data_IF_429395598974
#
_entry.id   IF_429395598974
#
_cell.length_a   1.000
_cell.length_b   1.000
_cell.length_c   1.000
_cell.angle_alpha   90.00
_cell.angle_beta   90.00
_cell.angle_gamma   90.00
#
_symmetry.space_group_name_H-M   'P 1'
#
loop_
_entity.id
_entity.type
_entity.pdbx_description
1 polymer ?
#
# COMPACT_ATOMS: atom_id res chain seq x y z
N UNK A 1 1.80 -25.73 -4.07
CA UNK A 1 2.12 -24.52 -3.18
C UNK A 1 2.21 -22.76 -4.00
N UNK A 2 2.80 -22.87 -5.03
CA UNK A 2 2.79 -21.50 -5.75
C UNK A 2 1.24 -20.83 -6.37
N UNK A 3 0.63 -21.89 -6.60
CA UNK A 3 -0.93 -20.89 -6.91
C UNK A 3 -1.57 -20.67 -5.46
N UNK A 4 -1.57 -21.42 -4.38
CA UNK A 4 -1.96 -20.87 -3.23
C UNK A 4 -0.91 -19.38 -2.75
N UNK A 5 -0.12 -19.21 -2.44
CA UNK A 5 0.56 -18.05 -2.52
C UNK A 5 0.13 -17.06 -3.45
N UNK A 6 -0.06 -16.97 -4.82
CA UNK A 6 -0.51 -16.52 -5.39
C UNK A 6 -1.95 -16.05 -4.88
N UNK A 7 -3.36 -16.73 -4.95
CA UNK A 7 -4.52 -17.08 -4.52
C UNK A 7 -4.33 -16.09 -3.03
N UNK A 8 -3.51 -15.81 -2.10
CA UNK A 8 -3.51 -15.48 -0.67
C UNK A 8 -2.64 -14.23 -0.94
N UNK A 9 -1.94 -13.56 -2.22
CA UNK A 9 -1.72 -12.26 -2.16
C UNK A 9 -2.82 -11.74 -3.11
N UNK A 10 -3.16 -12.00 -4.49
CA UNK A 10 -3.86 -11.55 -5.05
C UNK A 10 -5.31 -10.97 -4.03
N UNK A 11 -5.94 -12.19 -3.02
CA UNK A 11 -6.76 -11.50 -1.95
C UNK A 11 -6.03 -10.77 -1.23
N UNK A 12 -4.83 -10.75 -0.41
CA UNK A 12 -4.40 -9.41 0.16
C UNK A 12 -4.27 -8.61 -0.36
N UNK A 13 -3.35 -8.07 -1.71
CA UNK A 13 -3.59 -6.62 -2.12
C UNK A 13 -4.92 -5.66 -2.47
N UNK A 14 -6.13 -6.10 -2.92
CA UNK A 14 -7.11 -5.54 -2.65
C UNK A 14 -8.02 -5.63 -1.72
N UNK A 15 -7.32 -5.89 -0.43
CA UNK A 15 -8.18 -6.16 0.98
C UNK A 15 -8.73 -4.73 1.45
N UNK A 16 -7.45 -4.08 1.25
CA UNK A 16 -7.65 -2.44 2.74
C UNK A 16 -8.20 -1.76 1.36
N UNK A 17 -8.28 -1.69 0.52
CA UNK A 17 -8.98 -1.02 -0.81
C UNK A 17 -10.64 -1.56 -0.62
N UNK A 18 -10.87 -2.63 -0.82
CA UNK A 18 -12.13 -2.89 -0.73
C UNK A 18 -12.93 -2.56 0.78
N UNK A 19 -12.08 -2.55 1.79
CA UNK A 19 -12.52 -2.24 3.15
C UNK A 19 -12.65 -0.61 3.11
N UNK A 20 -11.57 -0.01 2.49
CA UNK A 20 -11.56 1.23 2.35
C UNK A 20 -12.74 1.93 2.04
N UNK A 21 -13.24 1.74 0.69
CA UNK A 21 -14.38 1.81 -0.14
C UNK A 21 -15.88 1.55 0.56
N UNK A 22 -16.01 0.52 1.26
CA UNK A 22 -17.05 0.38 2.24
C UNK A 22 -17.22 1.09 3.61
N UNK A 23 -15.84 1.66 3.82
CA UNK A 23 -16.08 2.65 5.02
C UNK A 23 -16.35 4.17 4.23
N UNK A 24 -15.46 4.78 3.34
CA UNK A 24 -16.17 5.80 2.43
C UNK A 24 -17.34 5.83 1.86
N UNK A 25 -18.03 4.72 1.55
CA UNK A 25 -19.90 4.61 0.84
C UNK A 25 -20.32 5.02 2.01
N UNK A 26 -19.59 4.09 3.26
CA UNK A 26 -21.49 3.76 4.29
C UNK A 26 -20.34 3.73 5.41
N UNK A 27 -19.98 4.88 5.70
CA UNK A 27 -18.93 5.24 7.42
C UNK A 27 -20.10 5.04 8.66
N UNK A 28 -21.05 4.89 8.40
CA UNK A 28 -22.10 4.60 9.77
C UNK A 28 -21.46 3.12 10.20
N UNK A 29 -21.36 2.38 9.26
CA UNK A 29 -21.25 0.92 9.63
C UNK A 29 -19.68 1.36 10.35
N UNK A 30 -18.97 1.41 9.98
CA UNK A 30 -17.83 1.68 10.98
C UNK A 30 -18.12 2.58 12.31
N UNK A 31 -18.80 3.44 12.10
CA UNK A 31 -19.25 4.40 13.71
C UNK A 31 -20.21 3.32 14.47
N UNK A 32 -20.69 2.50 13.91
CA UNK A 32 -21.15 1.30 14.90
C UNK A 32 -20.66 0.58 15.37
N UNK A 33 -19.65 0.05 14.94
CA UNK A 33 -18.37 -0.49 14.97
C UNK A 33 -17.64 -0.52 16.32
N UNK A 34 -16.95 1.02 15.64
CA UNK A 34 -15.87 1.74 16.47
C UNK A 34 -16.60 1.79 17.93
N UNK A 35 -18.29 2.41 18.46
CA UNK A 35 -18.93 2.33 19.14
C UNK A 35 -19.16 1.36 20.44
N UNK A 36 -19.19 0.11 19.54
CA UNK A 36 -19.14 -1.38 20.45
C UNK A 36 -17.75 -1.82 20.84
N UNK A 37 -16.81 -1.42 20.01
CA UNK A 37 -15.67 -1.30 20.57
C UNK A 37 -15.01 -0.51 21.60
N UNK A 38 -16.02 0.99 21.96
CA UNK A 38 -15.32 1.77 22.94
C UNK A 38 -13.90 2.96 22.60
N UNK A 39 -14.02 2.42 21.09
CA UNK A 39 -12.28 3.13 20.12
C UNK A 39 -12.55 3.84 19.73
N UNK A 40 -12.07 5.32 19.10
CA UNK A 40 -12.34 5.75 18.40
C UNK A 40 -12.46 5.29 16.85
N UNK A 41 -13.12 5.82 15.88
CA UNK A 41 -13.94 5.13 15.17
C UNK A 41 -11.96 5.46 13.80
N UNK A 42 -11.34 6.73 13.62
CA UNK A 42 -9.96 6.90 13.53
C UNK A 42 -8.96 5.68 13.90
N UNK A 43 -9.00 5.59 15.43
CA UNK A 43 -7.64 4.72 16.14
C UNK A 43 -8.23 3.58 15.48
N UNK A 44 -9.91 2.87 15.67
CA UNK A 44 -9.70 1.69 15.24
C UNK A 44 -9.55 1.18 13.55
N UNK A 45 -9.71 2.15 12.64
CA UNK A 45 -9.30 2.20 11.40
C UNK A 45 -7.79 2.06 10.93
N UNK A 46 -7.21 2.80 11.98
CA UNK A 46 -5.78 2.79 11.81
C UNK A 46 -5.12 1.42 12.42
N UNK A 47 -6.07 0.69 13.24
CA UNK A 47 -4.82 -0.63 13.91
C UNK A 47 -5.54 -1.71 13.01
N UNK A 48 -7.05 -1.98 12.17
CA UNK A 48 -7.17 -2.97 10.52
C UNK A 48 -6.34 -2.47 9.42
N UNK A 49 -6.17 -1.02 9.15
CA UNK A 49 -5.45 -0.75 8.53
C UNK A 49 -4.02 -1.26 8.51
N UNK A 50 -3.08 -1.10 9.62
CA UNK A 50 -2.16 -1.66 9.77
C UNK A 50 -2.09 -3.25 9.75
N UNK A 51 -2.46 -3.85 10.48
CA UNK A 51 -2.84 -5.63 10.56
C UNK A 51 -3.21 -6.14 8.85
N UNK A 52 -3.83 -5.38 8.13
CA UNK A 52 -4.37 -5.57 6.65
C UNK A 52 -2.72 -5.01 6.11
N UNK A 53 -2.25 -4.04 6.24
CA UNK A 53 -0.64 -3.95 5.57
C UNK A 53 0.35 -4.77 6.18
N UNK A 54 -0.11 -5.28 7.49
CA UNK A 54 0.97 -6.64 7.96
C UNK A 54 0.86 -8.17 7.26
N UNK A 55 -0.65 -8.22 6.90
CA UNK A 55 -1.06 -9.43 5.84
C UNK A 55 -0.30 -9.04 4.58
N UNK A 56 -0.38 -7.92 3.90
CA UNK A 56 -0.27 -7.38 2.93
C UNK A 56 1.30 -8.24 2.62
N UNK A 57 2.22 -7.51 3.45
CA UNK A 57 3.40 -7.83 3.46
C UNK A 57 3.76 -9.45 3.77
N UNK A 58 3.41 -10.21 4.48
CA UNK A 58 3.59 -11.60 4.51
C UNK A 58 3.04 -12.56 3.47
N UNK A 59 1.99 -12.11 2.48
CA UNK A 59 1.96 -12.92 1.57
C UNK A 59 2.48 -12.09 0.71
N UNK A 60 2.92 -11.16 0.36
CA UNK A 60 4.10 -10.69 -0.28
C UNK A 60 5.70 -11.35 -0.22
N UNK A 61 6.02 -11.88 0.75
CA UNK A 61 7.06 -12.47 1.10
C UNK A 61 7.07 -13.61 0.91
N UNK A 62 6.10 -14.13 1.40
CA UNK A 62 5.41 -15.82 0.80
C UNK A 62 5.44 -16.11 -0.40
N UNK A 63 5.04 -14.97 -1.25
CA UNK A 63 4.67 -15.50 -2.97
C UNK A 63 6.13 -15.52 -3.47
N UNK A 64 6.68 -14.03 -2.84
CA UNK A 64 8.35 -13.78 -3.64
C UNK A 64 9.31 -15.16 -3.20
N UNK A 65 8.91 -15.22 -2.16
CA UNK A 65 9.67 -17.14 -1.42
C UNK A 65 9.47 -18.51 -2.34
N UNK A 66 7.92 -18.41 -2.61
CA UNK A 66 7.53 -19.50 -3.20
C UNK A 66 7.92 -19.59 -4.64
N UNK A 67 7.96 -18.15 -5.94
CA UNK A 67 7.96 -18.41 -6.35
C UNK A 67 9.27 -18.18 -7.06
N UNK A 68 10.10 -17.75 -6.31
CA UNK A 68 11.89 -17.64 -6.69
C UNK A 68 12.96 -17.82 -5.54
N UNK A 69 12.76 -18.84 -4.68
CA UNK A 69 13.05 -19.27 -3.52
C UNK A 69 13.81 -18.59 -2.43
N UNK A 70 13.58 -19.48 -1.38
CA UNK A 70 13.96 -19.14 0.03
C UNK A 70 14.80 -17.77 0.41
N UNK A 71 15.75 -17.95 -0.36
CA UNK A 71 17.03 -16.85 -0.83
C UNK A 71 16.84 -15.75 -1.61
N UNK A 72 15.59 -15.88 -2.02
CA UNK A 72 15.34 -14.71 -3.47
C UNK A 72 15.36 -13.70 -3.07
N UNK A 73 15.55 -12.92 -1.70
CA UNK A 73 15.97 -11.70 -1.25
C UNK A 73 17.54 -11.53 -1.09
N UNK A 74 18.18 -12.51 -0.15
CA UNK A 74 19.49 -12.35 -0.26
C UNK A 74 20.06 -12.44 -1.17
N UNK A 75 19.74 -13.10 -2.33
CA UNK A 75 20.18 -12.94 -3.60
C UNK A 75 20.09 -11.91 -4.48
N UNK A 76 18.79 -11.42 -4.21
CA UNK A 76 18.77 -10.15 -4.68
C UNK A 76 19.69 -9.05 -4.56
N UNK A 77 20.00 -8.97 -2.96
CA UNK A 77 20.89 -8.00 -2.85
C UNK A 77 22.34 -8.44 -2.97
N UNK A 78 22.77 -9.65 -3.44
CA UNK A 78 24.18 -9.90 -3.66
C UNK A 78 24.14 -10.06 -4.73
N UNK A 79 23.11 -10.02 -5.81
CA UNK A 79 23.41 -10.49 -7.33
C UNK A 79 22.98 -9.37 -8.61
N UNK A 80 22.19 -8.23 -7.51
CA UNK A 80 21.63 -7.23 -8.18
C UNK A 80 23.03 -6.25 -8.31
N UNK A 81 22.55 -5.50 -9.67
CA UNK A 81 24.00 -4.35 -10.09
C UNK A 81 23.83 -3.25 -8.89
N UNK A 82 24.66 -2.36 -8.52
CA UNK A 82 24.43 -1.28 -7.60
C UNK A 82 23.49 0.06 -7.70
N UNK A 83 23.37 -0.10 -9.38
CA UNK A 83 22.87 0.98 -10.07
C UNK A 83 21.11 0.33 -9.96
N UNK A 84 20.98 -0.88 -10.20
CA UNK A 84 19.46 -1.26 -10.14
C UNK A 84 18.84 -0.78 -8.19
N UNK A 85 19.96 -1.25 -7.40
CA UNK A 85 19.71 -1.11 -6.04
C UNK A 85 19.32 0.48 -5.61
N UNK A 86 20.25 1.17 -6.30
CA UNK A 86 19.77 2.84 -6.20
C UNK A 86 18.90 2.86 -6.57
N UNK A 87 18.11 2.67 -8.21
CA UNK A 87 16.58 3.23 -8.57
C UNK A 87 15.92 2.33 -7.74
N UNK A 88 15.85 1.25 -7.45
CA UNK A 88 14.78 0.57 -6.60
C UNK A 88 14.81 1.79 -5.24
N UNK A 89 15.67 2.14 -4.44
CA UNK A 89 15.56 2.45 -3.30
C UNK A 89 15.16 3.71 -3.53
N UNK A 90 15.87 5.16 -4.16
CA UNK A 90 15.08 5.83 -4.97
C UNK A 90 13.49 6.03 -4.51
N UNK A 91 13.01 4.72 -5.73
CA UNK A 91 11.41 4.72 -6.18
C UNK A 91 11.18 4.85 -4.57
N UNK A 92 11.30 3.75 -3.55
CA UNK A 92 10.69 3.24 -2.77
C UNK A 92 11.01 4.87 -1.46
N UNK A 93 12.09 5.50 -1.67
CA UNK A 93 12.33 6.52 -0.60
C UNK A 93 11.47 7.91 -0.58
N UNK A 94 11.75 7.83 -2.20
CA UNK A 94 10.13 9.13 -3.14
C UNK A 94 8.58 8.56 -2.47
N UNK A 95 8.54 7.36 -2.43
CA UNK A 95 7.17 6.81 -2.45
C UNK A 95 6.67 6.91 -1.16
N UNK A 96 7.97 6.31 0.02
CA UNK A 96 7.83 6.70 1.62
C UNK A 96 7.88 8.48 2.13
N UNK A 97 8.56 9.17 1.28
CA UNK A 97 8.36 10.55 1.61
C UNK A 97 7.20 10.98 1.18
N UNK A 98 6.58 10.56 0.33
CA UNK A 98 5.32 11.36 -0.11
C UNK A 98 4.01 10.47 1.01
N UNK A 99 4.23 9.21 1.61
CA UNK A 99 3.45 8.67 2.43
C UNK A 99 3.57 9.59 3.77
N UNK A 100 5.05 9.84 4.19
CA UNK A 100 5.01 10.35 5.47
C UNK A 100 4.41 11.84 5.51
N UNK A 101 4.82 12.58 4.04
CA UNK A 101 4.34 13.84 4.09
C UNK A 101 2.65 14.35 4.20
N UNK A 102 2.27 13.09 3.56
CA UNK A 102 0.69 13.26 4.19
C UNK A 102 0.46 13.07 5.33
N UNK A 103 0.66 12.13 6.11
CA UNK A 103 0.53 11.81 7.53
C UNK A 103 1.09 13.20 8.27
N UNK A 104 2.15 13.79 7.97
CA UNK A 104 2.64 15.22 8.88
C UNK A 104 1.52 15.91 8.41
N UNK A 105 0.99 16.17 7.16
CA UNK A 105 -0.04 17.34 6.91
C UNK A 105 -1.50 17.18 7.34
N UNK A 106 -1.94 15.69 7.26
CA UNK A 106 -3.31 15.43 7.64
C UNK A 106 -3.45 15.12 9.04
N UNK A 107 -2.52 14.36 9.32
CA UNK A 107 -2.41 13.63 10.67
C UNK A 107 -3.32 12.32 10.15
N UNK A 108 -3.54 11.66 11.59
CA UNK A 108 -4.04 10.31 11.21
C UNK A 108 -5.48 10.68 11.23
N UNK A 109 -6.37 11.71 11.68
CA UNK A 109 -7.63 11.62 11.31
C UNK A 109 -7.84 12.68 10.04
N UNK A 110 -7.15 13.16 8.75
CA UNK A 110 -7.09 13.14 7.45
C UNK A 110 -7.28 11.63 6.93
N UNK A 111 -5.88 11.08 6.79
CA UNK A 111 -5.54 9.69 6.38
C UNK A 111 -6.78 8.85 6.95
N UNK A 112 -7.48 8.51 7.69
CA UNK A 112 -8.19 7.90 7.66
C UNK A 112 -9.91 8.31 7.94
N UNK A 113 -10.10 8.75 7.27
CA UNK A 113 -11.09 9.65 7.00
C UNK A 113 -12.14 10.08 8.14
N UNK A 114 -11.53 11.01 9.00
CA UNK A 114 -11.91 11.49 10.37
C UNK A 114 -13.43 12.75 9.81
N UNK A 115 -13.12 13.00 8.75
CA UNK A 115 -14.04 13.89 7.70
C UNK A 115 -16.01 13.13 7.85
N UNK A 116 -15.57 11.78 7.28
CA UNK A 116 -16.66 11.21 7.30
C UNK A 116 -17.52 10.68 9.03
N UNK A 117 -16.04 10.73 9.86
CA UNK A 117 -16.43 10.14 11.45
C UNK A 117 -16.98 11.97 11.98
N UNK A 118 -16.90 13.43 11.63
CA UNK A 118 -17.20 14.30 11.77
C UNK A 118 -16.34 14.92 12.53
N UNK A 119 -14.93 14.73 12.32
CA UNK A 119 -13.87 15.06 12.76
C UNK A 119 -13.29 16.68 11.60
N UNK A 120 -13.20 17.64 11.88
CA UNK A 120 -12.32 19.03 11.04
C UNK A 120 -10.61 18.54 10.69
N UNK A 121 -11.04 18.32 9.32
CA UNK A 121 -9.56 17.64 8.48
C UNK A 121 -9.48 18.94 7.81
N UNK A 122 -8.47 19.73 7.85
CA UNK A 122 -7.61 20.71 7.11
C UNK A 122 -7.23 20.72 5.52
N UNK A 123 -8.13 21.23 4.47
CA UNK A 123 -7.96 21.04 3.29
C UNK A 123 -6.59 21.97 3.26
N UNK A 124 -5.33 20.76 2.30
CA UNK A 124 -3.60 21.32 2.55
C UNK A 124 -3.26 21.44 0.98
N UNK A 125 -2.59 22.40 1.04
CA UNK A 125 -2.29 22.83 -0.62
C UNK A 125 -0.48 22.74 -0.51
N UNK A 126 0.11 22.37 0.23
CA UNK A 126 1.51 22.41 0.34
C UNK A 126 1.91 21.02 -0.14
N UNK A 127 3.19 20.43 -0.01
CA UNK A 127 3.57 19.08 -0.33
C UNK A 127 3.13 18.16 0.96
N UNK A 128 2.66 17.02 0.28
CA UNK A 128 3.18 16.35 -1.18
C UNK A 128 1.56 16.94 -1.91
N UNK A 129 0.92 17.74 -1.62
CA UNK A 129 -0.59 17.86 -2.39
C UNK A 129 -0.12 19.09 -3.55
N UNK A 130 0.67 19.59 -3.67
CA UNK A 130 0.99 20.41 -4.61
C UNK A 130 1.79 19.78 -5.41
N UNK A 131 2.17 18.67 -5.37
CA UNK A 131 2.77 17.96 -6.59
C UNK A 131 1.68 16.93 -7.39
N UNK A 132 0.76 16.39 -6.55
CA UNK A 132 -0.42 15.53 -7.41
C UNK A 132 -1.46 15.05 -6.40
N UNK A 133 -3.07 15.11 -6.75
CA UNK A 133 -4.08 14.98 -5.67
C UNK A 133 -3.68 13.57 -4.73
N UNK A 134 -3.67 12.67 -5.06
CA UNK A 134 -3.11 11.25 -4.27
C UNK A 134 -1.92 11.16 -4.07
N UNK A 135 -1.24 11.71 -3.64
CA UNK A 135 0.19 11.73 -2.99
C UNK A 135 0.49 10.78 -2.46
N UNK A 136 -0.76 10.04 -1.43
CA UNK A 136 -0.41 9.00 -0.56
C UNK A 136 -0.59 6.76 -1.19
N UNK A 137 -1.07 7.29 -2.44
CA UNK A 137 -0.82 6.06 -3.47
C UNK A 137 -0.37 6.39 -4.52
N UNK A 138 -0.06 6.99 -4.96
CA UNK A 138 1.21 7.30 -5.78
C UNK A 138 2.54 7.09 -4.98
N UNK A 139 2.99 7.47 -3.96
CA UNK A 139 3.65 7.07 -3.16
C UNK A 139 3.64 5.47 -2.52
N UNK A 140 2.31 5.10 -2.62
CA UNK A 140 2.09 3.74 -2.39
C UNK A 140 3.26 2.89 -3.25
N UNK A 141 2.58 2.55 -4.61
CA UNK A 141 3.08 2.64 -5.99
C UNK A 141 4.39 3.00 -6.16
N UNK A 142 5.03 3.54 -6.12
CA UNK A 142 6.37 3.17 -6.15
C UNK A 142 7.23 3.03 -5.11
N UNK A 143 7.02 2.51 -3.48
CA UNK A 143 6.79 1.71 -2.81
C UNK A 143 7.09 0.08 -3.27
N UNK A 144 6.22 -0.38 -4.14
CA UNK A 144 5.87 -1.12 -4.72
C UNK A 144 6.86 -1.90 -5.59
N UNK A 145 6.76 -0.84 -6.37
CA UNK A 145 7.83 -0.60 -7.92
C UNK A 145 9.41 -0.73 -7.39
N UNK A 146 9.65 0.09 -6.61
CA UNK A 146 10.92 0.07 -5.69
C UNK A 146 12.05 -1.29 -4.97
N UNK A 147 10.19 -2.42 -4.56
CA UNK A 147 11.16 -2.94 -4.22
C UNK A 147 11.25 -4.25 -5.12
N UNK A 148 10.27 -3.81 -6.30
CA UNK A 148 10.22 -5.27 -7.02
C UNK A 148 11.17 -5.31 -7.86
N UNK A 149 11.89 -3.97 -8.35
CA UNK A 149 13.16 -3.37 -9.14
C UNK A 149 13.35 -3.73 -9.18
N UNK A 150 14.43 -4.38 -8.31
CA UNK A 150 15.23 -5.28 -8.29
C UNK A 150 15.55 -6.65 -8.30
N UNK A 151 14.29 -7.37 -7.64
CA UNK A 151 14.06 -8.66 -7.62
C UNK A 151 13.98 -8.99 -9.11
N UNK A 152 12.70 -8.28 -10.03
CA UNK A 152 12.87 -8.65 -11.17
C UNK A 152 14.23 -8.46 -12.44
N UNK A 153 15.02 -7.61 -11.77
CA UNK A 153 16.32 -7.38 -12.51
C UNK A 153 17.01 -8.64 -11.83
N UNK A 154 17.10 -9.20 -11.01
CA UNK A 154 17.89 -10.59 -10.65
C UNK A 154 17.18 -11.86 -11.26
N UNK A 155 16.03 -11.79 -11.59
CA UNK A 155 15.01 -12.98 -11.60
C UNK A 155 14.11 -12.63 -13.11
N UNK A 156 14.99 -12.47 -13.91
CA UNK A 156 14.18 -12.48 -15.67
C UNK A 156 13.27 -13.15 -15.62
N UNK A 157 13.60 -14.50 -15.40
CA UNK A 157 12.91 -15.32 -16.27
C UNK A 157 11.26 -15.21 -15.39
N UNK A 158 10.98 -14.59 -14.54
CA UNK A 158 9.70 -14.38 -13.34
C UNK A 158 8.75 -13.13 -13.94
N UNK A 159 9.29 -12.63 -14.94
CA UNK A 159 9.24 -11.02 -15.26
C UNK A 159 7.50 -10.77 -15.18
N UNK A 160 6.69 -11.46 -16.19
CA UNK A 160 5.65 -11.51 -15.90
C UNK A 160 4.79 -11.61 -14.82
N UNK A 161 4.85 -12.63 -14.28
CA UNK A 161 4.34 -12.56 -12.51
C UNK A 161 5.12 -11.48 -11.59
N UNK A 162 5.88 -11.30 -12.27
CA UNK A 162 6.38 -10.38 -10.85
C UNK A 162 6.06 -8.75 -11.21
N UNK A 163 5.95 -8.36 -12.90
CA UNK A 163 5.28 -7.29 -13.09
C UNK A 163 3.62 -7.18 -13.22
N UNK A 164 3.14 -7.70 -13.18
CA UNK A 164 1.41 -8.61 -12.73
C UNK A 164 1.14 -7.95 -11.71
N UNK A 165 2.06 -8.24 -10.39
CA UNK A 165 1.99 -7.79 -8.85
C UNK A 165 2.05 -6.65 -8.94
N UNK A 166 3.47 -6.04 -9.47
CA UNK A 166 3.16 -4.62 -9.13
C UNK A 166 2.05 -3.53 -10.48
N UNK A 167 1.30 -4.38 -11.01
CA UNK A 167 0.39 -3.56 -12.32
C UNK A 167 -0.57 -4.09 -11.05
N UNK A 168 -1.12 -5.05 -10.60
CA UNK A 168 -2.59 -5.19 -9.88
C UNK A 168 -2.82 -4.17 -9.21
N UNK A 169 -1.16 -4.40 -8.00
CA UNK A 169 -1.38 -3.65 -7.19
C UNK A 169 -1.54 -2.17 -6.97
N UNK A 170 -0.84 -1.52 -7.72
CA UNK A 170 -1.26 0.07 -8.80
C UNK A 170 -2.40 0.17 -9.12
N UNK A 171 -3.04 -0.74 -9.85
CA UNK A 171 -4.72 -0.51 -10.48
C UNK A 171 -5.49 -0.58 -8.92
N UNK A 172 -4.87 -1.10 -7.90
CA UNK A 172 -6.09 -1.06 -6.66
C UNK A 172 -5.87 0.37 -5.99
N UNK A 173 -4.46 1.01 -5.68
CA UNK A 173 -4.45 2.44 -5.89
C UNK A 173 -5.46 3.07 -6.66
N UNK A 174 -4.98 3.48 -7.40
CA UNK A 174 -5.86 3.98 -8.76
C UNK A 174 -7.51 3.65 -8.46
N UNK A 175 -7.58 2.46 -8.55
CA UNK A 175 -9.55 2.41 -8.26
C UNK A 175 -9.07 3.24 -7.09
N UNK A 176 -9.23 3.11 -5.65
CA UNK A 176 -9.01 3.99 -4.33
C UNK A 176 -8.86 5.61 -4.61
N UNK A 177 -8.31 5.93 -6.02
CA UNK A 177 -8.31 7.15 -5.78
C UNK A 177 -9.43 7.42 -6.45
N UNK A 178 -10.45 6.76 -7.55
CA UNK A 178 -11.37 7.25 -8.34
C UNK A 178 -12.73 7.13 -7.69
N UNK A 179 -12.59 6.17 -6.58
CA UNK A 179 -13.69 5.92 -5.42
C UNK A 179 -13.84 7.41 -4.68
N UNK A 180 -12.12 7.65 -3.71
CA UNK A 180 -12.22 8.67 -2.77
C UNK A 180 -12.55 10.19 -3.66
N UNK A 181 -12.21 10.36 -4.66
CA UNK A 181 -13.00 11.66 -5.65
C UNK A 181 -14.11 12.06 -6.07
N UNK A 182 -14.80 11.11 -5.44
CA UNK A 182 -16.58 10.77 -5.87
C UNK A 182 -17.08 10.72 -4.00
#
# INVERSE_FOLDING_TARGET
MIELAKAVLYLAIPMPHAFYALLWNKPQVWKKVAKKTKVPPVDLLAIVALCMKVVQFFSFVFYIMTLLGTNAFTETLRLAHPMTLLFGGVLFAVGQALNIGVYKTLGKDGVYYGIKYGKKVPWVTGFPFSICPHPQYIGSSLSVWGALWPIIRVFPGNLVDLAAVGLYWSAMYATSSVIESH
#
